data_IF_024583381675
#
_entry.id   IF_024583381675
#
_cell.length_a   1.000
_cell.length_b   1.000
_cell.length_c   1.000
_cell.angle_alpha   90.00
_cell.angle_beta   90.00
_cell.angle_gamma   90.00
#
_symmetry.space_group_name_H-M   'P 1'
#
loop_
_entity.id
_entity.type
_entity.pdbx_description
1 polymer ?
#
# COMPACT_ATOMS: atom_id res chain seq x y z
N UNK A 1 26.25 8.33 32.37
CA UNK A 1 25.57 8.01 30.84
C UNK A 1 24.96 8.97 29.89
N UNK A 2 25.83 9.69 28.91
CA UNK A 2 25.33 10.77 28.48
C UNK A 2 24.13 10.24 27.43
N UNK A 3 22.65 10.62 27.58
CA UNK A 3 21.88 10.44 26.21
C UNK A 3 22.41 11.18 25.71
N UNK A 4 23.27 10.89 24.65
CA UNK A 4 23.44 11.80 23.48
C UNK A 4 22.08 12.01 22.80
N UNK A 5 21.54 13.76 22.65
CA UNK A 5 20.77 14.17 21.97
C UNK A 5 20.45 13.82 20.42
N UNK A 6 20.29 13.14 19.73
CA UNK A 6 20.23 12.81 18.51
C UNK A 6 19.06 14.45 17.94
N UNK A 7 20.19 15.03 18.33
CA UNK A 7 20.09 16.47 17.03
C UNK A 7 20.41 15.76 15.90
N UNK A 8 19.26 15.68 15.09
CA UNK A 8 18.77 15.95 13.51
C UNK A 8 19.04 17.15 12.78
N UNK A 9 20.23 16.86 12.60
CA UNK A 9 20.66 18.25 11.40
C UNK A 9 19.45 18.91 11.16
N UNK A 10 19.32 20.36 11.03
CA UNK A 10 18.11 20.75 10.24
C UNK A 10 17.72 20.65 8.82
N UNK A 11 19.15 20.39 7.76
CA UNK A 11 18.83 19.52 6.55
C UNK A 11 17.93 17.98 6.78
N UNK A 12 18.58 17.65 7.69
CA UNK A 12 17.65 16.17 7.00
C UNK A 12 15.76 15.98 8.18
N UNK A 13 15.86 17.03 8.73
CA UNK A 13 14.40 17.48 9.18
C UNK A 13 13.73 17.82 8.06
N UNK A 14 13.92 18.82 7.46
CA UNK A 14 13.31 19.02 5.89
C UNK A 14 13.07 17.84 4.87
N UNK A 15 14.22 17.12 4.95
CA UNK A 15 14.24 16.14 4.14
C UNK A 15 13.31 14.70 4.33
N UNK A 16 13.26 14.32 6.01
CA UNK A 16 11.91 13.79 6.52
C UNK A 16 10.61 14.26 5.94
N UNK A 17 10.32 15.40 6.59
CA UNK A 17 9.39 16.15 6.17
C UNK A 17 8.84 15.84 4.61
N UNK A 18 9.78 15.83 3.36
CA UNK A 18 9.29 15.65 2.43
C UNK A 18 9.32 14.81 2.12
N UNK A 19 10.05 13.16 2.15
CA UNK A 19 9.55 12.17 2.69
C UNK A 19 8.24 11.53 3.25
N UNK A 20 7.71 12.19 4.21
CA UNK A 20 6.70 11.66 4.61
C UNK A 20 5.80 12.48 4.03
N UNK A 21 5.63 13.54 3.32
CA UNK A 21 4.43 13.69 2.42
C UNK A 21 4.57 12.96 0.97
N UNK A 22 5.62 12.72 0.39
CA UNK A 22 5.50 12.12 -0.75
C UNK A 22 4.83 10.50 -0.23
N UNK A 23 4.68 10.06 0.56
CA UNK A 23 4.27 8.60 1.25
C UNK A 23 2.78 8.99 1.44
N UNK A 24 2.30 10.49 2.11
CA UNK A 24 0.86 10.45 2.46
C UNK A 24 0.43 10.59 0.96
N UNK A 25 0.82 10.56 -0.24
CA UNK A 25 0.06 10.89 -1.36
C UNK A 25 -0.36 9.25 -1.51
N UNK A 26 -1.74 9.31 -1.69
CA UNK A 26 -2.24 7.92 -2.26
C UNK A 26 -2.34 7.40 -3.62
N UNK A 27 -1.11 8.15 -4.04
CA UNK A 27 -0.85 7.80 -5.64
C UNK A 27 0.10 7.28 -5.92
N UNK A 28 0.07 5.91 -6.57
CA UNK A 28 1.16 4.94 -6.42
C UNK A 28 2.61 5.12 -6.58
N UNK A 29 2.80 6.22 -7.19
CA UNK A 29 4.16 7.25 -7.22
C UNK A 29 4.82 7.06 -6.04
N UNK A 30 4.23 7.28 -4.76
CA UNK A 30 4.60 7.44 -3.37
C UNK A 30 5.50 6.76 -2.96
N UNK A 31 5.50 5.72 -2.90
CA UNK A 31 6.91 4.84 -2.97
C UNK A 31 8.02 4.61 -3.24
N UNK A 32 8.21 4.54 -4.52
CA UNK A 32 9.51 4.33 -5.69
C UNK A 32 9.93 6.11 -5.24
N UNK A 33 9.11 6.95 -5.35
CA UNK A 33 9.85 8.36 -4.73
C UNK A 33 10.43 8.71 -3.72
N UNK A 34 9.67 8.26 -2.75
CA UNK A 34 10.24 8.80 -1.36
C UNK A 34 11.09 7.60 -0.99
N UNK A 35 11.39 6.22 -1.65
CA UNK A 35 12.36 5.82 -1.07
C UNK A 35 13.88 6.11 -2.25
N UNK A 36 13.51 6.81 -2.99
CA UNK A 36 14.65 6.85 -3.71
C UNK A 36 15.20 8.39 -3.21
N UNK A 37 14.19 9.35 -2.60
CA UNK A 37 14.65 10.76 -2.28
C UNK A 37 15.40 10.26 -0.56
N UNK A 38 14.36 9.23 0.10
CA UNK A 38 15.40 8.94 0.89
C UNK A 38 17.00 8.37 0.53
N UNK A 39 17.05 7.67 -0.11
CA UNK A 39 18.55 7.12 -0.70
C UNK A 39 19.19 8.37 -0.96
N UNK A 40 19.29 9.78 -1.70
CA UNK A 40 19.31 10.52 -2.18
C UNK A 40 19.89 11.50 -0.76
N UNK A 41 18.69 11.46 -0.20
CA UNK A 41 19.45 12.20 1.06
C UNK A 41 19.83 11.73 2.15
N UNK A 42 19.79 10.52 2.26
CA UNK A 42 21.39 9.93 3.08
C UNK A 42 20.63 9.20 4.56
N UNK A 43 19.06 9.27 4.45
CA UNK A 43 17.72 8.68 5.36
C UNK A 43 17.94 7.35 5.37
N UNK A 44 18.26 6.91 6.92
CA UNK A 44 18.50 5.43 7.19
C UNK A 44 17.42 4.56 6.36
N UNK A 45 17.56 3.55 6.23
CA UNK A 45 16.45 2.65 5.84
C UNK A 45 15.20 2.18 7.23
N UNK A 46 15.89 2.16 8.24
CA UNK A 46 15.08 1.92 9.13
C UNK A 46 13.86 3.07 9.82
N UNK A 47 14.44 4.55 9.60
CA UNK A 47 13.69 5.37 9.63
C UNK A 47 12.74 5.70 8.05
N UNK A 48 12.80 5.37 6.88
CA UNK A 48 12.45 5.37 5.70
C UNK A 48 11.04 4.79 6.18
N UNK A 49 11.07 3.42 6.53
CA UNK A 49 10.07 2.35 6.73
C UNK A 49 9.25 2.56 7.63
N UNK A 50 9.79 3.37 8.70
CA UNK A 50 8.75 3.83 9.94
C UNK A 50 8.74 4.90 9.39
N UNK A 51 8.47 6.43 8.46
CA UNK A 51 7.85 7.02 8.02
C UNK A 51 6.70 6.82 7.05
N UNK A 52 7.23 5.45 6.06
CA UNK A 52 5.93 5.26 5.87
C UNK A 52 4.83 4.48 6.32
N UNK A 53 5.62 3.42 7.50
CA UNK A 53 4.64 2.59 8.52
C UNK A 53 3.37 4.08 9.63
N UNK A 54 4.18 5.15 9.86
CA UNK A 54 3.66 6.50 10.33
C UNK A 54 2.77 6.71 9.24
N UNK A 55 3.00 7.20 7.95
CA UNK A 55 2.12 7.35 6.90
C UNK A 55 0.61 6.70 6.84
N UNK A 56 0.60 5.80 6.78
CA UNK A 56 -0.27 4.42 6.98
C UNK A 56 -1.15 4.52 8.42
N UNK A 57 -0.88 4.70 9.32
CA UNK A 57 -1.55 5.22 10.47
C UNK A 57 -2.55 6.53 10.47
N UNK A 58 -1.23 7.51 10.07
CA UNK A 58 -1.95 8.84 9.46
C UNK A 58 -3.42 8.65 8.67
N UNK A 59 -3.21 7.69 7.69
CA UNK A 59 -4.40 7.87 6.73
C UNK A 59 -5.37 6.55 7.26
N UNK A 60 -4.78 5.81 8.01
CA UNK A 60 -5.64 4.89 9.14
C UNK A 60 -6.85 5.75 9.61
N UNK A 61 -6.34 6.73 10.49
CA UNK A 61 -7.78 7.90 11.30
C UNK A 61 -7.98 8.63 10.97
N UNK A 62 -7.93 8.91 9.47
CA UNK A 62 -8.28 10.06 8.40
C UNK A 62 -9.24 9.44 8.08
N UNK A 63 -8.74 8.32 7.09
CA UNK A 63 -10.56 7.44 6.51
C UNK A 63 -10.78 6.36 7.22
N UNK A 64 -11.27 6.07 8.47
CA UNK A 64 -12.21 5.72 9.39
C UNK A 64 -13.26 6.16 9.49
N UNK A 65 -13.51 7.11 9.62
CA UNK A 65 -14.57 8.42 9.44
C UNK A 65 -15.09 8.37 7.92
N UNK A 66 -14.75 8.14 7.37
CA UNK A 66 -14.72 8.20 5.93
C UNK A 66 -15.44 6.77 5.59
N UNK A 67 -14.87 6.08 5.68
CA UNK A 67 -15.36 4.32 5.41
C UNK A 67 -16.09 4.48 5.96
N UNK A 68 -16.70 4.80 7.64
CA UNK A 68 -17.81 4.20 8.19
C UNK A 68 -19.02 4.96 7.67
N UNK A 69 -19.12 6.43 7.31
CA UNK A 69 -20.13 7.00 6.51
C UNK A 69 -20.21 6.63 4.99
N UNK A 70 -19.68 5.96 4.66
CA UNK A 70 -19.79 5.20 2.98
C UNK A 70 -20.77 4.14 3.73
N UNK A 71 -20.27 3.34 4.69
CA UNK A 71 -21.08 2.04 5.41
C UNK A 71 -22.54 2.29 5.02
N UNK A 72 -22.42 3.49 6.48
CA UNK A 72 -24.44 4.22 6.83
C UNK A 72 -24.74 5.10 5.45
N UNK A 73 -23.96 5.11 4.54
CA UNK A 73 -24.68 5.89 3.57
C UNK A 73 -25.15 4.34 2.08
N UNK A 74 -24.54 3.31 2.74
CA UNK A 74 -24.75 2.12 1.66
C UNK A 74 -26.01 1.58 1.98
N UNK A 75 -26.44 2.07 2.84
CA UNK A 75 -28.20 1.63 3.34
C UNK A 75 -28.87 2.30 2.65
N UNK A 76 -28.52 3.87 2.20
CA UNK A 76 -29.51 4.45 1.52
C UNK A 76 -29.39 4.61 0.22
N UNK A 77 -27.94 4.52 -0.15
CA UNK A 77 -27.33 4.92 -1.58
C UNK A 77 -27.17 3.55 -2.43
N UNK A 78 -28.27 3.97 -3.19
CA UNK A 78 -28.21 1.80 -4.48
C UNK A 78 -26.61 2.37 -4.82
N UNK A 79 -25.86 3.48 -5.13
CA UNK A 79 -24.21 3.56 -6.17
C UNK A 79 -23.27 2.81 -4.92
N UNK A 80 -23.52 3.51 -3.62
CA UNK A 80 -22.76 2.92 -2.77
C UNK A 80 -22.98 1.37 -2.50
N UNK A 81 -24.24 1.20 -2.41
CA UNK A 81 -24.33 -0.48 -2.25
C UNK A 81 -23.94 -1.37 -3.20
N UNK A 82 -23.76 -1.11 -4.68
CA UNK A 82 -23.38 -1.69 -5.67
C UNK A 82 -21.47 -1.67 -5.74
N UNK A 83 -20.89 -0.48 -5.35
CA UNK A 83 -19.78 -0.65 -4.89
C UNK A 83 -19.42 -1.69 -3.92
N UNK A 84 -19.47 -1.91 -2.97
CA UNK A 84 -19.82 -2.67 -1.54
C UNK A 84 -19.75 -4.16 -1.95
N UNK A 85 -20.58 -4.28 -2.86
CA UNK A 85 -20.68 -5.47 -3.43
C UNK A 85 -19.77 -5.68 -4.54
N UNK A 86 -19.22 -5.22 -5.34
CA UNK A 86 -18.04 -5.29 -6.50
C UNK A 86 -17.40 -5.33 -5.11
N UNK A 87 -17.06 -4.51 -4.11
CA UNK A 87 -15.69 -4.82 -3.49
C UNK A 87 -15.54 -6.22 -2.70
N UNK A 88 -16.84 -7.02 -2.21
CA UNK A 88 -16.83 -7.82 -1.81
C UNK A 88 -16.73 -9.04 -2.25
N UNK A 89 -17.20 -9.21 -3.60
CA UNK A 89 -17.35 -9.86 -4.95
C UNK A 89 -15.74 -10.25 -5.15
N UNK A 90 -15.09 -8.98 -5.60
CA UNK A 90 -13.77 -8.66 -5.57
C UNK A 90 -12.66 -9.13 -4.69
N UNK A 91 -13.20 -9.20 -3.09
CA UNK A 91 -12.38 -10.04 -1.82
C UNK A 91 -12.55 -11.71 -2.32
N UNK A 92 -13.73 -11.63 -2.41
CA UNK A 92 -14.24 -13.07 -2.52
C UNK A 92 -13.43 -14.23 -3.23
N UNK A 93 -13.43 -13.40 -4.49
CA UNK A 93 -12.66 -14.24 -5.83
C UNK A 93 -10.82 -14.24 -5.22
N UNK A 94 -10.39 -12.97 -4.87
CA UNK A 94 -8.78 -12.88 -4.58
C UNK A 94 -8.67 -14.01 -3.52
N UNK A 95 -9.60 -14.26 -2.44
CA UNK A 95 -9.44 -15.42 -1.38
C UNK A 95 -9.53 -16.49 -2.25
N UNK A 96 -11.04 -16.64 -2.86
CA UNK A 96 -10.74 -18.22 -3.32
C UNK A 96 -9.61 -18.83 -3.92
N UNK A 97 -8.59 -18.00 -5.13
CA UNK A 97 -7.62 -17.87 -5.79
C UNK A 97 -6.49 -18.28 -5.16
N UNK A 98 -6.24 -18.06 -3.81
CA UNK A 98 -5.50 -18.25 -3.00
C UNK A 98 -5.40 -19.89 -1.85
N UNK A 99 -6.40 -20.30 -2.59
CA UNK A 99 -6.85 -21.94 -1.76
C UNK A 99 -7.66 -22.10 -0.80
N UNK A 100 -8.63 -21.12 -0.63
CA UNK A 100 -10.32 -22.21 -0.39
C UNK A 100 -9.90 -21.62 1.24
N UNK A 101 -9.18 -21.93 1.91
CA UNK A 101 -9.33 -21.67 3.79
C UNK A 101 -8.79 -20.10 4.34
N UNK A 102 -9.01 -19.36 3.67
CA UNK A 102 -8.41 -18.35 3.83
C UNK A 102 -9.14 -17.22 4.69
N UNK A 103 -10.43 -17.28 5.29
CA UNK A 103 -10.69 -16.05 6.07
C UNK A 103 -10.60 -16.45 6.96
N UNK A 104 -8.80 -16.38 7.36
CA UNK A 104 -8.25 -16.21 8.19
C UNK A 104 -7.52 -14.41 8.13
N UNK A 105 -7.19 -13.80 8.99
CA UNK A 105 -6.42 -13.03 8.92
C UNK A 105 -4.99 -12.86 7.92
N UNK A 106 -4.15 -14.06 7.66
CA UNK A 106 -3.13 -13.76 6.82
C UNK A 106 -3.81 -14.10 5.22
N UNK A 107 -4.69 -14.37 5.05
CA UNK A 107 -4.96 -14.32 3.87
C UNK A 107 -5.73 -13.41 3.54
N UNK A 108 -6.25 -12.25 4.44
CA UNK A 108 -6.45 -10.82 3.76
C UNK A 108 -5.21 -10.38 4.22
N UNK A 109 -4.00 -10.17 4.99
CA UNK A 109 -2.71 -9.76 4.54
C UNK A 109 -2.37 -10.01 2.75
N UNK A 110 -2.64 -10.98 2.73
CA UNK A 110 -2.19 -11.58 1.21
C UNK A 110 -3.42 -10.67 0.40
N UNK A 111 -4.27 -10.54 0.61
CA UNK A 111 -5.39 -9.95 -0.22
C UNK A 111 -5.39 -8.36 -0.69
N UNK A 112 -4.79 -7.85 0.89
CA UNK A 112 -4.38 -6.54 1.24
C UNK A 112 -3.40 -5.93 0.53
N UNK A 113 -2.08 -7.13 -0.06
CA UNK A 113 -0.57 -7.06 -0.87
C UNK A 113 -0.70 -6.55 -1.74
N UNK A 114 -0.67 -5.62 -2.00
CA UNK A 114 -0.49 -4.82 -3.63
C UNK A 114 -1.56 -4.00 -3.96
N UNK A 115 -2.43 -3.40 -2.93
CA UNK A 115 -3.58 -3.12 -2.95
C UNK A 115 -3.31 -1.52 -1.77
N UNK A 116 -3.88 -0.24 -1.85
CA UNK A 116 -3.51 0.75 -0.92
C UNK A 116 -4.62 0.39 0.52
N UNK A 117 -4.06 0.52 1.53
CA UNK A 117 -4.38 0.49 3.06
C UNK A 117 -5.99 0.74 3.14
N UNK A 118 -6.66 1.52 2.50
CA UNK A 118 -7.79 1.88 2.51
C UNK A 118 -8.84 0.95 2.27
N UNK A 119 -8.42 0.13 0.59
CA UNK A 119 -8.76 -0.97 -0.22
C UNK A 119 -8.69 -2.39 0.64
N UNK A 120 -8.01 -2.31 1.34
CA UNK A 120 -6.97 -3.50 2.64
C UNK A 120 -8.29 -3.51 3.25
N UNK A 121 -8.42 -2.04 4.06
CA UNK A 121 -9.67 -1.91 5.48
C UNK A 121 -10.70 -2.21 4.96
N UNK A 122 -11.52 -1.87 4.16
CA UNK A 122 -12.41 -2.20 2.99
C UNK A 122 -12.92 -3.45 2.86
N UNK A 123 -11.67 -4.11 2.36
CA UNK A 123 -12.12 -6.07 2.56
C UNK A 123 -11.99 -6.68 3.52
N UNK A 124 -11.07 -5.75 5.01
CA UNK A 124 -11.63 -6.54 6.03
C UNK A 124 -12.66 -6.48 6.52
N UNK A 125 -13.09 -4.83 6.45
CA UNK A 125 -14.44 -4.90 7.15
C UNK A 125 -15.57 -6.08 6.69
N UNK A 126 -15.25 -5.78 5.24
CA UNK A 126 -16.48 -6.31 4.27
C UNK A 126 -16.28 -8.44 5.41
N UNK A 127 -15.00 -8.56 5.65
CA UNK A 127 -14.80 -10.00 6.43
C UNK A 127 -15.52 -9.68 7.55
N UNK A 128 -16.21 -9.06 8.75
CA UNK A 128 -16.12 -8.48 9.20
C UNK A 128 -15.23 -8.38 10.39
N UNK A 129 -13.99 -7.60 10.28
CA UNK A 129 -13.20 -7.00 10.77
C UNK A 129 -13.14 -6.30 11.58
N UNK A 130 -13.08 -5.83 12.82
CA UNK A 130 -13.32 -4.55 13.66
C UNK A 130 -12.03 -3.63 13.37
N UNK A 131 -12.41 -2.19 13.96
CA UNK A 131 -11.18 -1.19 13.33
C UNK A 131 -9.81 -2.00 13.78
N UNK A 132 -9.55 -2.47 15.17
CA UNK A 132 -7.73 -2.47 15.03
C UNK A 132 -7.09 -3.66 14.27
N UNK A 133 -8.02 -4.98 14.07
CA UNK A 133 -7.86 -5.88 13.38
C UNK A 133 -7.66 -5.90 11.52
N UNK A 134 -8.39 -4.85 11.64
CA UNK A 134 -9.06 -4.41 9.54
C UNK A 134 -8.11 -3.75 9.13
N UNK A 135 -7.69 -2.88 10.37
CA UNK A 135 -6.24 -2.06 10.27
C UNK A 135 -5.20 -2.80 10.54
N UNK A 136 -4.79 -3.39 11.01
CA UNK A 136 -3.55 -3.91 11.08
C UNK A 136 -3.48 -5.24 10.40
N UNK A 137 -4.39 -5.65 9.67
CA UNK A 137 -4.18 -6.42 8.10
C UNK A 137 -4.05 -5.55 7.31
N UNK A 138 -4.52 -4.27 6.84
CA UNK A 138 -4.11 -3.54 5.89
C UNK A 138 -2.76 -3.14 5.52
N UNK A 139 -2.68 -2.37 6.99
CA UNK A 139 -1.04 -2.21 6.98
C UNK A 139 -0.16 -3.44 6.75
N UNK A 140 -0.13 -4.37 7.15
CA UNK A 140 0.67 -5.36 7.25
C UNK A 140 0.40 -5.77 5.92
N UNK A 141 -0.03 -5.95 4.49
CA UNK A 141 -0.34 -6.01 3.35
C UNK A 141 0.26 -5.31 2.87
N UNK A 142 0.11 -3.85 3.22
CA UNK A 142 0.69 -2.37 2.59
C UNK A 142 2.48 -2.64 2.81
N UNK A 143 2.79 -2.82 4.39
CA UNK A 143 4.02 -2.88 4.28
C UNK A 143 4.38 -3.74 3.78
N UNK A 144 4.08 -5.07 3.09
CA UNK A 144 5.05 -6.15 2.95
C UNK A 144 5.09 -5.88 0.99
N UNK A 145 4.21 -4.88 0.56
CA UNK A 145 4.09 -4.16 -0.88
C UNK A 145 5.34 -3.41 -0.44
N UNK A 146 4.84 -2.42 0.35
CA UNK A 146 6.39 -1.45 0.08
C UNK A 146 7.95 -2.20 0.35
N UNK A 147 7.60 -3.11 1.52
CA UNK A 147 9.11 -3.74 1.27
C UNK A 147 9.55 -3.96 -0.06
N UNK A 148 8.85 -4.71 -0.71
CA UNK A 148 8.74 -5.50 -2.34
C UNK A 148 9.50 -4.43 -3.52
N UNK A 149 8.20 -3.65 -2.87
CA UNK A 149 8.39 -2.20 -4.52
C UNK A 149 9.71 -1.35 -3.75
N UNK A 150 10.12 -0.59 -2.97
CA UNK A 150 11.18 -0.49 -1.92
C UNK A 150 12.78 -0.97 -2.28
N UNK A 151 12.70 -2.45 -2.25
CA UNK A 151 13.78 -2.95 -2.57
C UNK A 151 14.19 -3.15 -4.41
N UNK A 152 12.92 -3.33 -5.01
CA UNK A 152 13.21 -3.53 -6.34
C UNK A 152 13.84 -1.71 -6.98
N UNK A 153 13.06 -1.03 -6.13
CA UNK A 153 13.93 0.28 -6.39
C UNK A 153 14.73 0.77 -6.45
N UNK A 154 15.42 0.38 -4.94
CA UNK A 154 16.91 0.61 -4.71
C UNK A 154 17.92 -0.38 -5.66
N UNK A 155 17.64 -1.42 -5.66
CA UNK A 155 18.38 -2.59 -6.96
C UNK A 155 18.51 -2.12 -8.50
N UNK A 156 17.14 -2.03 -8.51
CA UNK A 156 17.02 -0.98 -10.19
C UNK A 156 17.77 -0.04 -10.14
N UNK A 157 17.73 0.87 -8.87
CA UNK A 157 18.76 2.32 -9.39
C UNK A 157 20.32 1.97 -8.84
N UNK A 158 20.44 0.96 -8.32
CA UNK A 158 21.80 1.00 -8.34
C UNK A 158 22.87 0.03 -9.62
N UNK A 159 21.30 -0.24 -10.68
CA UNK A 159 22.48 -0.31 -11.82
C UNK A 159 22.00 1.01 -12.80
N UNK A 160 21.31 1.35 -13.05
CA UNK A 160 20.63 2.78 -13.83
C UNK A 160 21.46 3.75 -13.53
N UNK A 161 21.63 4.03 -11.91
CA UNK A 161 22.01 4.89 -11.24
C UNK A 161 21.44 6.74 -11.55
N UNK A 162 20.24 6.69 -12.11
CA UNK A 162 19.75 7.93 -12.16
C UNK A 162 17.68 7.30 -11.66
N UNK A 163 17.94 8.38 -10.52
CA UNK A 163 16.89 8.27 -9.63
C UNK A 163 15.42 8.35 -10.74
N UNK A 164 15.54 9.25 -11.33
CA UNK A 164 14.50 9.68 -12.20
C UNK A 164 14.09 8.67 -13.77
N UNK A 165 14.85 8.24 -14.07
CA UNK A 165 14.55 6.79 -14.97
C UNK A 165 14.19 5.94 -13.99
N UNK A 166 14.87 5.58 -13.08
CA UNK A 166 14.55 4.48 -11.94
C UNK A 166 12.94 4.71 -11.54
N UNK A 167 12.86 5.62 -11.09
CA UNK A 167 11.08 6.21 -11.02
C UNK A 167 10.10 5.73 -12.22
N UNK A 168 10.77 6.23 -12.82
CA UNK A 168 9.49 6.13 -14.19
C UNK A 168 9.73 4.71 -14.81
N UNK A 169 10.86 4.06 -15.27
CA UNK A 169 10.59 2.61 -15.13
C UNK A 169 9.85 1.65 -13.64
N UNK A 170 10.30 1.89 -12.71
CA UNK A 170 9.37 1.38 -11.39
C UNK A 170 7.85 1.82 -11.56
N UNK A 171 7.38 2.52 -11.91
CA UNK A 171 6.13 3.47 -12.21
C UNK A 171 5.48 2.76 -13.43
N UNK A 172 6.17 2.63 -14.39
CA UNK A 172 5.74 2.02 -15.84
C UNK A 172 5.35 0.28 -15.67
N UNK A 173 6.41 0.05 -14.94
CA UNK A 173 6.10 -1.67 -14.38
C UNK A 173 4.98 -1.84 -13.36
N UNK A 174 4.66 -0.95 -12.36
CA UNK A 174 3.85 -1.26 -11.58
C UNK A 174 1.86 -1.11 -12.36
N UNK A 175 2.05 -0.01 -13.52
CA UNK A 175 0.91 -0.23 -14.24
C UNK A 175 0.76 -1.07 -15.11
N UNK A 176 2.07 -1.28 -15.72
CA UNK A 176 2.18 -2.27 -17.22
C UNK A 176 1.95 -3.84 -16.83
N UNK A 177 2.56 -4.81 -15.92
CA UNK A 177 2.86 -5.97 -15.27
C UNK A 177 1.67 -6.28 -14.88
N UNK A 178 0.77 -5.38 -13.80
CA UNK A 178 -0.63 -6.70 -13.77
C UNK A 178 -1.49 -6.31 -15.07
N UNK A 179 -1.69 -5.45 -15.74
CA UNK A 179 -2.51 -5.28 -17.59
C UNK A 179 -2.03 -6.63 -17.51
N UNK A 180 -0.97 -6.78 -18.26
CA UNK A 180 0.11 -7.97 -19.02
C UNK A 180 -0.34 -9.24 -18.51
N UNK A 181 -0.01 -9.45 -17.03
CA UNK A 181 -0.42 -11.17 -16.19
C UNK A 181 -1.97 -11.07 -16.04
N UNK A 182 -3.21 -9.78 -16.68
CA UNK A 182 -4.25 -10.37 -16.97
C UNK A 182 -4.71 -10.46 -18.07
N UNK A 183 -4.22 -9.87 -18.99
CA UNK A 183 -4.03 -10.15 -20.60
C UNK A 183 -3.87 -11.79 -20.89
N UNK A 184 -2.72 -12.36 -20.40
CA UNK A 184 -1.98 -13.45 -20.66
C UNK A 184 -2.74 -14.44 -19.46
N UNK A 185 -3.40 -14.15 -18.42
CA UNK A 185 -4.23 -15.10 -17.97
C UNK A 185 -5.44 -15.06 -18.43
N UNK A 186 -5.88 -14.02 -18.81
CA UNK A 186 -7.49 -14.26 -19.71
C UNK A 186 -7.40 -14.72 -21.18
N UNK A 187 -6.31 -15.14 -22.09
CA UNK A 187 -6.07 -16.32 -23.13
C UNK A 187 -6.17 -17.49 -22.93
N UNK A 188 -5.89 -18.26 -21.33
CA UNK A 188 -5.57 -19.00 -21.30
C UNK A 188 -6.91 -20.05 -21.11
N UNK A 189 -8.20 -18.87 -20.34
CA UNK A 189 -9.42 -19.23 -19.78
C UNK A 189 -10.62 -19.91 -21.10
N UNK A 190 -10.30 -19.17 -22.23
CA UNK A 190 -10.66 -18.95 -23.17
C UNK A 190 -10.71 -19.79 -24.17
N UNK A 191 -9.38 -21.10 -23.59
CA UNK A 191 -8.92 -22.05 -24.28
C UNK A 191 -9.02 -23.57 -23.95
N UNK A 192 -9.78 -23.33 -22.91
CA UNK A 192 -10.55 -24.54 -22.38
C UNK A 192 -11.97 -24.92 -22.39
#
# INVERSE_FOLDING_TARGET
MALTSLSVPPQSASAVVSIFKLFLLPVGGGIPAGVLLAKTKGVAWPLTSLLYLVSDLVLAVAFEPLLKLMVALGGIIPLVRKFALALKATTARSVAHFGGTTTGPLGLVMVAFGVDPMTGRASALAAGHGFVTGWAIAIAGDMLYFGVIAVTTLRLNSYIRDPNITMIIVLAAMFFVPVLVRRFRGGQQAAQ
#
